data_IF_916510153664
#
_entry.id   IF_916510153664
#
_cell.length_a   1.000
_cell.length_b   1.000
_cell.length_c   1.000
_cell.angle_alpha   90.00
_cell.angle_beta   90.00
_cell.angle_gamma   90.00
#
_symmetry.space_group_name_H-M   'P 1'
#
loop_
_entity.id
_entity.type
_entity.pdbx_description
1 polymer ?
#
# COMPACT_ATOMS: atom_id res chain seq x y z
N UNK A 1 38.86 22.25 72.24
CA UNK A 1 39.91 22.37 71.72
C UNK A 1 39.69 22.66 69.88
N UNK A 2 39.36 24.33 69.61
CA UNK A 2 40.56 24.94 69.07
C UNK A 2 40.74 23.96 67.57
N UNK A 3 40.95 24.40 66.37
CA UNK A 3 40.37 25.89 65.74
C UNK A 3 41.85 26.60 65.34
N UNK A 4 41.58 27.41 64.03
CA UNK A 4 42.07 27.71 63.49
C UNK A 4 43.81 27.34 63.38
N UNK A 5 44.46 27.54 61.64
CA UNK A 5 44.40 28.76 60.68
C UNK A 5 44.67 27.74 59.38
N UNK A 6 45.03 28.59 57.95
CA UNK A 6 44.60 29.57 58.46
C UNK A 6 44.03 29.55 56.34
N UNK A 7 43.84 31.22 55.81
CA UNK A 7 43.53 31.73 54.33
C UNK A 7 44.33 31.88 53.87
N UNK A 8 43.95 31.34 51.92
CA UNK A 8 44.98 32.47 51.17
C UNK A 8 44.05 32.76 50.25
N UNK A 9 43.85 34.23 49.92
CA UNK A 9 42.82 34.28 48.50
C UNK A 9 43.68 34.26 47.45
N UNK A 10 42.83 33.82 46.40
CA UNK A 10 43.48 33.39 44.95
C UNK A 10 42.78 34.27 44.30
N UNK A 11 42.48 35.40 43.65
CA UNK A 11 41.46 35.71 43.08
C UNK A 11 42.12 35.91 41.38
N UNK A 12 40.89 35.20 40.61
CA UNK A 12 41.26 35.30 39.14
C UNK A 12 39.55 35.50 38.37
N UNK A 13 39.94 36.56 37.67
CA UNK A 13 38.67 37.12 37.07
C UNK A 13 37.89 36.44 35.98
N UNK A 14 36.78 36.98 36.28
CA UNK A 14 35.78 36.01 35.02
C UNK A 14 35.80 36.70 34.19
N UNK A 15 37.06 36.17 32.96
CA UNK A 15 36.14 36.36 31.84
C UNK A 15 35.56 35.66 30.78
N UNK A 16 34.38 36.35 30.44
CA UNK A 16 33.47 35.56 29.88
C UNK A 16 33.63 35.31 28.46
N UNK A 17 34.22 34.23 27.91
CA UNK A 17 34.15 34.53 26.60
C UNK A 17 33.12 33.03 26.03
N UNK A 18 32.26 33.48 25.42
CA UNK A 18 30.73 33.05 24.81
C UNK A 18 31.12 32.33 23.98
N UNK A 19 31.50 31.43 23.28
CA UNK A 19 31.60 29.86 22.31
C UNK A 19 30.89 28.96 22.25
N UNK A 20 29.65 29.18 21.09
CA UNK A 20 28.34 28.90 21.48
C UNK A 20 28.85 27.26 20.52
N UNK A 21 29.04 26.02 21.25
CA UNK A 21 28.81 25.07 20.53
C UNK A 21 28.21 23.85 21.76
N UNK A 22 27.50 24.07 21.76
CA UNK A 22 26.60 22.86 22.49
C UNK A 22 26.12 21.56 21.34
N UNK A 23 26.96 20.05 21.72
CA UNK A 23 26.81 19.00 20.82
C UNK A 23 25.38 18.72 21.26
N UNK A 24 25.40 18.65 19.58
CA UNK A 24 23.95 17.87 19.33
C UNK A 24 23.62 16.73 19.78
N UNK A 25 23.10 16.25 20.74
CA UNK A 25 22.85 14.92 20.98
C UNK A 25 22.95 14.03 20.03
N UNK A 26 23.67 12.95 20.02
CA UNK A 26 23.32 11.41 19.30
C UNK A 26 22.16 10.93 19.38
N UNK A 27 21.57 11.15 18.32
CA UNK A 27 20.64 10.95 18.08
C UNK A 27 20.32 8.75 18.37
N UNK A 28 19.55 8.39 19.35
CA UNK A 28 19.79 7.16 20.07
C UNK A 28 18.85 6.35 18.67
N UNK A 29 19.92 5.05 18.03
CA UNK A 29 19.25 3.98 17.25
C UNK A 29 17.92 3.66 17.93
N UNK A 30 16.65 4.55 17.83
CA UNK A 30 15.13 3.66 17.48
C UNK A 30 15.65 3.09 15.96
N UNK A 31 15.85 1.84 16.19
CA UNK A 31 15.24 1.04 14.70
C UNK A 31 13.85 1.28 14.34
N UNK A 32 13.91 2.31 13.04
CA UNK A 32 13.09 2.28 12.36
C UNK A 32 12.30 1.05 12.25
N UNK A 33 10.96 0.87 12.42
CA UNK A 33 10.46 -0.46 12.19
C UNK A 33 10.37 -1.21 10.47
N UNK A 34 10.98 -2.12 10.57
CA UNK A 34 11.15 -3.22 9.34
C UNK A 34 10.20 -2.71 8.50
N UNK A 35 10.30 -2.07 7.60
CA UNK A 35 9.44 -1.78 6.10
C UNK A 35 9.11 -3.37 5.37
N UNK A 36 7.76 -3.60 6.22
CA UNK A 36 7.62 -5.07 5.63
C UNK A 36 7.06 -5.51 4.25
N UNK A 37 7.13 -3.82 3.63
CA UNK A 37 6.74 -4.03 2.17
C UNK A 37 7.84 -3.18 1.59
N UNK A 38 9.50 -3.11 1.97
CA UNK A 38 10.39 -3.10 0.85
C UNK A 38 11.00 -4.30 0.48
N UNK A 39 11.55 -3.94 -0.89
CA UNK A 39 11.53 -5.15 -1.54
C UNK A 39 13.21 -5.24 -2.25
N UNK A 40 13.78 -6.39 -2.66
CA UNK A 40 15.34 -6.70 -2.71
C UNK A 40 15.39 -7.68 -4.24
N UNK A 41 16.24 -6.76 -4.88
CA UNK A 41 16.65 -6.96 -6.10
C UNK A 41 16.91 -8.59 -6.34
N UNK A 42 16.74 -9.30 -6.83
CA UNK A 42 16.82 -10.53 -7.10
C UNK A 42 18.07 -10.75 -8.20
N UNK A 43 18.69 -12.17 -8.53
CA UNK A 43 19.71 -12.38 -9.14
C UNK A 43 19.57 -12.27 -10.93
N UNK A 44 17.87 -11.97 -11.12
CA UNK A 44 17.57 -11.50 -12.01
C UNK A 44 16.95 -10.12 -12.58
N UNK A 45 17.78 -9.30 -11.73
CA UNK A 45 16.87 -7.92 -11.90
C UNK A 45 15.93 -7.01 -11.19
N UNK A 46 15.09 -8.21 -10.69
CA UNK A 46 13.30 -7.51 -9.64
C UNK A 46 13.37 -7.36 -8.73
N UNK A 47 12.67 -6.23 -8.22
CA UNK A 47 12.44 -6.18 -6.94
C UNK A 47 11.45 -6.86 -5.84
N UNK A 48 11.97 -8.24 -5.69
CA UNK A 48 10.75 -9.13 -4.78
C UNK A 48 10.49 -8.11 -3.43
N UNK A 49 9.84 -8.33 -2.79
CA UNK A 49 8.72 -8.08 -1.71
C UNK A 49 8.97 -8.85 -0.83
N UNK A 50 9.17 -8.52 0.53
CA UNK A 50 9.37 -9.26 1.63
C UNK A 50 8.16 -10.21 2.32
N UNK A 51 6.87 -9.37 2.14
CA UNK A 51 5.76 -9.75 2.50
C UNK A 51 5.23 -11.07 1.79
N UNK A 52 4.01 -11.47 2.52
CA UNK A 52 3.13 -12.51 2.11
C UNK A 52 2.25 -12.13 1.04
N UNK A 53 2.67 -12.91 -0.25
CA UNK A 53 1.21 -12.99 -1.43
C UNK A 53 -0.11 -13.33 -0.69
N UNK A 54 -1.28 -13.22 -1.32
CA UNK A 54 -2.20 -13.88 -1.39
C UNK A 54 -2.41 -15.15 -1.81
N UNK A 55 -3.37 -15.89 -1.32
CA UNK A 55 -2.87 -16.94 -1.77
C UNK A 55 -4.31 -17.68 -2.77
N UNK A 56 -5.37 -16.77 -2.74
CA UNK A 56 -6.46 -16.45 -3.60
C UNK A 56 -6.31 -15.25 -4.09
N UNK A 57 -7.36 -15.33 -4.99
CA UNK A 57 -8.16 -14.29 -5.62
C UNK A 57 -9.15 -14.22 -6.79
N UNK A 58 -9.35 -13.27 -7.70
CA UNK A 58 -10.69 -13.60 -8.92
C UNK A 58 -9.68 -13.68 -9.91
N UNK A 59 -10.19 -15.33 -10.77
CA UNK A 59 -9.95 -15.34 -11.96
C UNK A 59 -10.60 -14.10 -12.85
N UNK A 60 -9.77 -13.08 -14.16
CA UNK A 60 -9.99 -12.46 -14.44
C UNK A 60 -11.45 -12.69 -15.48
N UNK A 61 -12.42 -11.82 -15.28
CA UNK A 61 -13.63 -11.91 -16.53
C UNK A 61 -13.83 -13.19 -16.14
N UNK A 62 -14.22 -13.92 -14.91
CA UNK A 62 -15.18 -14.92 -14.26
C UNK A 62 -15.56 -14.51 -13.23
N UNK A 63 -16.42 -15.54 -12.19
CA UNK A 63 -16.88 -15.66 -11.16
C UNK A 63 -16.30 -16.19 -9.96
N UNK A 64 -15.17 -16.93 -10.50
CA UNK A 64 -14.45 -18.15 -9.96
C UNK A 64 -13.46 -17.20 -8.59
N UNK A 65 -13.64 -17.69 -7.70
CA UNK A 65 -11.98 -17.54 -6.66
C UNK A 65 -11.54 -18.62 -7.02
N UNK A 66 -9.99 -18.84 -7.25
CA UNK A 66 -8.90 -19.66 -7.46
C UNK A 66 -7.78 -19.26 -6.54
N UNK A 67 -7.14 -20.51 -6.18
CA UNK A 67 -5.70 -20.10 -5.50
C UNK A 67 -4.73 -19.78 -6.68
N UNK A 68 -3.39 -19.52 -6.17
CA UNK A 68 -2.19 -19.53 -6.95
C UNK A 68 -2.09 -20.37 -8.01
N UNK A 69 -2.31 -21.57 -7.73
CA UNK A 69 -2.47 -22.65 -8.95
C UNK A 69 -3.50 -22.23 -9.96
N UNK A 70 -4.18 -21.70 -10.22
CA UNK A 70 -5.59 -21.75 -10.45
C UNK A 70 -6.70 -22.59 -10.87
N UNK A 71 -6.28 -23.37 -9.59
CA UNK A 71 -8.00 -24.45 -9.21
C UNK A 71 -8.90 -23.52 -8.69
N UNK A 72 -10.22 -23.43 -9.28
CA UNK A 72 -11.30 -23.00 -8.61
C UNK A 72 -11.38 -23.39 -7.19
N UNK A 73 -11.77 -22.58 -6.59
CA UNK A 73 -12.40 -22.61 -4.86
C UNK A 73 -13.58 -22.82 -4.81
N UNK A 74 -14.41 -22.01 -5.04
CA UNK A 74 -15.54 -21.08 -5.02
C UNK A 74 -15.87 -19.58 -5.41
N UNK A 75 -17.22 -19.25 -5.65
CA UNK A 75 -17.81 -18.51 -6.13
C UNK A 75 -17.62 -17.31 -5.73
N UNK A 76 -17.48 -15.64 -6.44
CA UNK A 76 -17.88 -14.61 -5.90
C UNK A 76 -19.11 -14.38 -5.18
N UNK A 77 -19.84 -15.29 -5.51
CA UNK A 77 -21.34 -15.01 -4.82
C UNK A 77 -20.85 -15.62 -3.81
N UNK A 78 -20.10 -16.17 -2.96
CA UNK A 78 -20.02 -17.31 -1.77
C UNK A 78 -18.41 -16.48 -1.00
N UNK A 79 -18.13 -15.36 -1.27
CA UNK A 79 -16.72 -14.82 -1.08
C UNK A 79 -16.53 -14.06 -0.23
N UNK A 80 -15.53 -13.85 0.76
CA UNK A 80 -15.51 -12.50 1.68
C UNK A 80 -13.95 -12.34 1.66
N UNK A 81 -13.47 -11.04 1.94
CA UNK A 81 -11.87 -11.11 1.82
C UNK A 81 -11.85 -11.27 3.45
N UNK A 82 -10.96 -11.74 4.00
CA UNK A 82 -11.02 -11.79 5.86
C UNK A 82 -9.48 -11.88 5.72
N UNK A 83 -8.74 -11.04 6.86
CA UNK A 83 -7.40 -11.53 7.52
C UNK A 83 -7.14 -12.32 7.79
N UNK A 84 -5.46 -12.74 8.41
CA UNK A 84 -4.70 -13.89 8.67
C UNK A 84 -5.23 -14.91 9.95
N UNK A 85 -6.30 -14.25 10.53
CA UNK A 85 -6.49 -15.03 11.80
C UNK A 85 -8.23 -15.27 11.29
N UNK A 86 -8.95 -15.54 9.74
CA UNK A 86 -9.98 -15.41 9.15
C UNK A 86 -10.98 -14.75 9.28
N UNK A 87 -11.05 -13.45 10.32
CA UNK A 87 -11.95 -12.30 10.31
C UNK A 87 -12.40 -11.79 9.20
N UNK A 88 -13.50 -11.44 8.92
CA UNK A 88 -14.35 -10.84 7.94
C UNK A 88 -13.82 -9.27 7.71
N UNK A 89 -13.29 -8.84 6.77
CA UNK A 89 -12.75 -7.34 6.71
C UNK A 89 -13.93 -6.60 6.76
N UNK A 90 -14.20 -5.88 7.51
CA UNK A 90 -15.12 -4.88 7.01
C UNK A 90 -14.63 -3.93 6.54
N UNK A 91 -15.40 -3.17 5.73
CA UNK A 91 -15.63 -2.79 4.55
C UNK A 91 -14.52 -1.18 5.17
N UNK A 92 -13.65 -0.50 4.40
CA UNK A 92 -13.00 0.31 5.30
C UNK A 92 -12.14 1.34 3.69
N UNK A 93 -11.38 2.63 3.86
CA UNK A 93 -10.68 2.76 3.13
C UNK A 93 -8.73 2.34 3.44
N UNK A 94 -9.08 1.51 4.03
CA UNK A 94 -7.37 0.81 3.94
C UNK A 94 -7.30 -0.14 2.60
N UNK A 95 -6.04 -0.32 2.11
CA UNK A 95 -5.56 -0.88 1.08
C UNK A 95 -5.81 -2.41 1.79
N UNK A 96 -5.47 -3.76 0.72
CA UNK A 96 -4.99 -5.29 0.95
C UNK A 96 -4.18 -4.94 1.97
N UNK A 97 -3.79 -5.68 2.75
CA UNK A 97 -2.92 -6.12 3.30
C UNK A 97 -1.81 -7.61 3.43
N UNK A 98 -0.76 -7.74 4.17
CA UNK A 98 -0.33 -9.12 3.94
C UNK A 98 -1.26 -10.12 4.97
N UNK A 99 -0.85 -10.84 4.31
CA UNK A 99 -2.12 -12.20 4.45
C UNK A 99 -3.78 -11.89 4.79
N UNK A 100 -4.37 -10.89 4.10
CA UNK A 100 -5.81 -10.65 4.00
C UNK A 100 -6.16 -12.02 2.48
N UNK A 101 -6.78 -12.58 2.62
CA UNK A 101 -7.47 -13.68 1.62
C UNK A 101 -8.91 -13.69 1.23
N UNK A 102 -9.61 -14.22 0.43
CA UNK A 102 -10.65 -14.57 0.37
C UNK A 102 -11.16 -15.93 0.96
N UNK A 103 -11.95 -15.79 1.68
CA UNK A 103 -12.63 -17.09 2.39
C UNK A 103 -14.41 -17.32 1.71
N UNK A 104 -14.62 -18.36 1.88
CA UNK A 104 -15.90 -18.80 1.73
C UNK A 104 -16.93 -18.81 2.29
N UNK A 105 -17.77 -17.50 2.67
CA UNK A 105 -18.95 -17.34 3.53
C UNK A 105 -20.07 -16.76 2.96
N UNK A 106 -21.02 -16.55 4.01
CA UNK A 106 -22.33 -15.90 3.21
C UNK A 106 -22.00 -14.34 2.90
N UNK A 107 -22.73 -13.97 2.24
CA UNK A 107 -23.05 -12.63 1.81
C UNK A 107 -24.36 -12.35 2.45
N UNK A 108 -25.12 -13.05 2.89
CA UNK A 108 -26.43 -13.09 3.47
C UNK A 108 -25.96 -11.36 4.65
N UNK A 109 -26.94 -10.58 4.88
CA UNK A 109 -27.00 -9.63 5.21
C UNK A 109 -25.98 -8.22 4.69
N UNK A 110 -25.18 -8.72 3.63
CA UNK A 110 -24.38 -7.80 3.21
C UNK A 110 -25.15 -7.52 2.22
N UNK A 111 -24.48 -5.40 2.43
CA UNK A 111 -25.04 -4.46 1.24
C UNK A 111 -24.54 -4.52 -0.39
N UNK A 112 -24.81 -3.78 -1.24
CA UNK A 112 -24.60 -3.73 -2.54
C UNK A 112 -22.79 -3.47 -2.16
N UNK A 113 -22.69 -2.71 -1.59
CA UNK A 113 -21.43 -1.68 -1.28
C UNK A 113 -20.55 -2.38 -0.76
N UNK A 114 -20.71 -3.46 0.46
CA UNK A 114 -19.73 -4.27 0.93
C UNK A 114 -19.21 -5.86 0.18
N UNK A 115 -20.70 -5.97 -0.19
CA UNK A 115 -20.85 -6.59 -1.65
C UNK A 115 -19.03 -6.76 -2.95
N UNK A 116 -19.76 -4.91 -3.24
CA UNK A 116 -18.46 -4.46 -4.08
C UNK A 116 -17.01 -4.56 -3.21
N UNK A 117 -16.57 -4.23 -2.43
CA UNK A 117 -15.81 -4.15 -1.77
C UNK A 117 -15.16 -5.54 -1.62
N UNK A 118 -15.98 -6.44 -0.96
CA UNK A 118 -15.32 -7.96 -1.32
C UNK A 118 -14.37 -7.87 -2.82
N UNK A 119 -15.33 -7.62 -3.54
CA UNK A 119 -15.06 -7.93 -5.23
C UNK A 119 -13.91 -6.70 -5.47
N UNK A 120 -13.42 -5.92 -5.25
CA UNK A 120 -12.36 -5.02 -5.10
C UNK A 120 -11.12 -5.56 -4.58
N UNK A 121 -11.78 -6.22 -3.63
CA UNK A 121 -10.21 -7.16 -2.47
C UNK A 121 -9.87 -8.45 -3.38
N UNK A 122 -10.88 -9.09 -3.71
CA UNK A 122 -10.66 -10.16 -5.05
C UNK A 122 -10.11 -9.76 -5.92
N UNK A 123 -10.33 -8.59 -6.86
CA UNK A 123 -9.60 -8.10 -8.42
C UNK A 123 -8.48 -7.55 -7.51
N UNK A 124 -7.48 -6.67 -6.65
CA UNK A 124 -6.48 -6.43 -6.24
C UNK A 124 -6.17 -7.06 -6.12
N UNK A 125 -5.46 -8.16 -5.13
CA UNK A 125 -4.95 -9.06 -4.45
C UNK A 125 -4.16 -10.10 -5.89
N UNK A 126 -4.77 -10.37 -6.94
CA UNK A 126 -3.62 -11.10 -7.68
C UNK A 126 -2.53 -9.94 -8.84
N UNK A 127 -3.50 -8.83 -9.04
CA UNK A 127 -2.56 -7.62 -9.26
C UNK A 127 -2.07 -7.35 -8.67
N UNK A 128 -2.06 -6.98 -7.12
CA UNK A 128 -0.93 -6.84 -6.09
C UNK A 128 0.88 -8.08 -5.95
N UNK A 129 -0.20 -9.39 -6.21
CA UNK A 129 1.07 -10.92 -6.05
C UNK A 129 1.61 -10.27 -7.68
N UNK A 130 1.02 -9.83 -8.72
CA UNK A 130 1.62 -9.88 -9.74
C UNK A 130 2.66 -8.67 -9.90
N UNK A 131 2.58 -7.60 -9.38
CA UNK A 131 3.61 -6.68 -8.95
C UNK A 131 4.99 -6.98 -8.36
N UNK A 132 4.30 -7.83 -7.03
CA UNK A 132 5.13 -8.13 -5.87
C UNK A 132 5.99 -9.40 -5.78
N UNK A 133 5.78 -9.93 -6.08
CA UNK A 133 6.34 -11.36 -6.25
C UNK A 133 6.06 -12.48 -7.48
N UNK A 134 5.04 -12.03 -8.39
CA UNK A 134 5.17 -12.81 -9.92
C UNK A 134 5.70 -11.76 -11.08
N UNK A 135 6.05 -10.65 -10.71
CA UNK A 135 6.79 -9.89 -11.53
C UNK A 135 7.77 -10.89 -12.81
N UNK A 136 8.58 -11.66 -12.59
CA UNK A 136 9.17 -12.28 -13.59
C UNK A 136 8.83 -13.08 -14.57
N UNK A 137 7.66 -13.93 -14.30
CA UNK A 137 6.77 -14.45 -15.39
C UNK A 137 5.81 -14.01 -15.95
N UNK A 138 5.13 -12.66 -15.18
CA UNK A 138 4.09 -11.92 -15.53
C UNK A 138 4.70 -11.07 -17.20
N UNK A 139 3.78 -11.51 -18.07
CA UNK A 139 3.66 -10.56 -19.80
C UNK A 139 2.73 -10.05 -19.59
N UNK A 140 2.73 -8.95 -20.47
CA UNK A 140 2.13 -8.20 -21.27
C UNK A 140 0.53 -8.30 -20.97
N UNK A 141 0.55 -9.56 -22.08
CA UNK A 141 -1.18 -10.23 -22.32
C UNK A 141 -1.64 -10.45 -21.19
N UNK A 142 -1.05 -11.17 -19.87
CA UNK A 142 -1.58 -11.29 -18.47
C UNK A 142 -1.31 -10.27 -17.59
N UNK A 143 -0.83 -9.29 -18.22
CA UNK A 143 -1.16 -7.87 -16.68
C UNK A 143 -2.03 -7.33 -17.73
N UNK A 144 -2.72 -7.24 -18.58
CA UNK A 144 -3.69 -6.53 -19.33
C UNK A 144 -5.26 -7.08 -18.96
N UNK A 145 -4.84 -8.34 -18.90
CA UNK A 145 -6.23 -9.30 -18.23
C UNK A 145 -6.22 -9.01 -16.80
N UNK A 146 -4.99 -9.08 -15.71
CA UNK A 146 -5.01 -8.50 -14.51
C UNK A 146 -6.21 -7.08 -14.24
N UNK A 147 -5.59 -6.52 -14.66
CA UNK A 147 -5.79 -4.64 -14.45
C UNK A 147 -7.27 -4.53 -15.87
N UNK A 148 -7.86 -5.31 -16.57
CA UNK A 148 -8.80 -5.09 -16.82
C UNK A 148 -10.49 -4.34 -16.58
N UNK A 149 -10.26 -4.52 -15.10
CA UNK A 149 -11.01 -4.14 -14.73
C UNK A 149 -10.39 -2.48 -13.91
N UNK A 150 -9.87 -2.27 -13.63
CA UNK A 150 -8.81 -0.80 -13.65
C UNK A 150 -9.26 0.14 -15.32
N UNK A 151 -9.37 -0.75 -16.50
CA UNK A 151 -9.14 -0.37 -17.86
C UNK A 151 -10.44 -0.22 -17.91
N UNK A 152 -11.50 -0.31 -18.00
CA UNK A 152 -12.67 -0.46 -17.74
C UNK A 152 -13.52 0.85 -17.37
N UNK A 153 -12.49 1.45 -15.92
CA UNK A 153 -13.25 2.80 -15.41
C UNK A 153 -12.49 3.81 -15.81
N UNK A 154 -11.03 3.44 -16.80
CA UNK A 154 -10.23 4.65 -16.71
C UNK A 154 -8.97 4.91 -15.44
N UNK A 155 -8.80 4.20 -14.46
CA UNK A 155 -7.64 4.19 -13.15
C UNK A 155 -6.90 3.75 -13.71
N UNK A 156 -6.09 4.63 -13.36
CA UNK A 156 -4.75 4.47 -13.54
C UNK A 156 -4.17 4.90 -14.69
N UNK A 157 -4.36 5.45 -15.70
CA UNK A 157 -4.38 5.18 -17.47
C UNK A 157 -2.64 6.20 -17.18
N UNK A 158 -2.49 6.77 -16.40
CA UNK A 158 -1.61 7.96 -17.00
C UNK A 158 -0.05 7.52 -16.22
N UNK A 159 1.07 8.04 -16.27
CA UNK A 159 2.33 8.52 -15.57
C UNK A 159 2.89 9.80 -15.83
N UNK A 160 3.56 9.95 -14.57
CA UNK A 160 3.94 11.47 -14.22
C UNK A 160 5.40 11.43 -13.40
N UNK A 161 6.37 11.28 -13.95
CA UNK A 161 7.95 11.17 -13.30
C UNK A 161 8.94 12.60 -12.77
N UNK A 162 8.28 13.36 -13.72
CA UNK A 162 9.05 14.67 -13.33
C UNK A 162 8.90 15.46 -12.30
N UNK A 163 8.43 15.14 -10.96
CA UNK A 163 7.34 15.53 -10.00
C UNK A 163 8.76 16.17 -9.39
N UNK A 164 9.12 17.35 -8.71
CA UNK A 164 10.13 17.91 -7.72
C UNK A 164 10.71 16.88 -6.73
N UNK A 165 8.93 16.14 -6.10
CA UNK A 165 9.11 15.59 -4.72
C UNK A 165 8.77 13.77 -4.98
N UNK A 166 9.22 13.16 -4.77
CA UNK A 166 9.03 11.13 -4.85
C UNK A 166 7.12 11.38 -4.85
N UNK A 167 6.90 12.30 -3.91
CA UNK A 167 5.09 12.26 -3.55
C UNK A 167 4.20 12.80 -4.73
N UNK A 168 5.29 13.79 -5.60
CA UNK A 168 4.37 14.29 -6.97
C UNK A 168 4.77 13.45 -8.22
N UNK A 169 5.26 12.46 -7.68
CA UNK A 169 5.10 11.01 -9.10
C UNK A 169 4.15 10.23 -8.54
N UNK A 170 3.61 9.75 -9.91
CA UNK A 170 2.88 8.52 -9.92
C UNK A 170 3.06 7.80 -10.87
N UNK A 171 2.89 6.24 -10.86
CA UNK A 171 2.54 5.79 -12.06
C UNK A 171 1.42 5.25 -12.72
N UNK A 172 1.39 5.08 -13.91
CA UNK A 172 -0.14 4.19 -13.83
C UNK A 172 -0.01 2.38 -14.26
N UNK A 173 -1.11 2.31 -14.93
CA UNK A 173 -0.89 0.76 -15.18
C UNK A 173 0.54 0.20 -15.99
N UNK A 174 0.50 1.09 -17.27
CA UNK A 174 1.46 0.30 -17.65
C UNK A 174 2.72 1.09 -17.35
N UNK A 175 3.04 1.94 -16.59
CA UNK A 175 4.04 2.72 -16.02
C UNK A 175 4.90 1.69 -14.95
N UNK A 176 3.87 1.48 -14.16
CA UNK A 176 4.13 0.22 -12.35
C UNK A 176 4.64 -0.77 -13.41
N UNK A 177 3.96 -1.63 -14.45
CA UNK A 177 4.61 -2.88 -14.39
C UNK A 177 5.63 -2.62 -15.68
N UNK A 178 5.92 -1.39 -16.24
CA UNK A 178 6.89 -1.23 -17.19
C UNK A 178 8.53 -0.80 -16.24
N UNK A 179 8.03 -0.32 -15.00
CA UNK A 179 9.26 0.05 -13.58
C UNK A 179 9.70 -1.64 -12.69
N UNK A 180 8.47 -2.34 -12.48
CA UNK A 180 8.45 -3.63 -11.88
C UNK A 180 9.03 -4.48 -13.02
N UNK A 181 9.22 -4.10 -14.01
CA UNK A 181 10.07 -5.19 -14.76
C UNK A 181 11.60 -4.56 -14.99
N UNK A 182 11.65 -3.72 -14.96
CA UNK A 182 12.84 -2.94 -15.07
C UNK A 182 13.15 -1.72 -13.72
N UNK A 183 13.25 -2.17 -12.38
CA UNK A 183 13.61 -1.47 -11.15
C UNK A 183 14.56 -0.49 -11.71
N UNK A 184 15.80 -0.99 -12.50
CA UNK A 184 17.74 -0.65 -12.30
C UNK A 184 17.98 -0.55 -11.32
N UNK A 185 17.64 -1.72 -10.20
CA UNK A 185 18.39 -1.98 -9.15
C UNK A 185 18.22 -0.60 -7.98
N UNK A 186 16.94 -0.35 -8.24
CA UNK A 186 16.58 0.31 -7.28
C UNK A 186 15.19 -0.51 -6.30
N UNK A 187 15.21 0.31 -5.17
CA UNK A 187 13.86 -0.12 -4.16
C UNK A 187 12.60 0.74 -5.30
N UNK A 188 11.60 0.05 -5.29
CA UNK A 188 10.34 0.22 -5.87
C UNK A 188 9.36 0.26 -4.68
N UNK A 189 9.05 0.15 -3.45
CA UNK A 189 7.72 -0.44 -3.11
C UNK A 189 7.04 0.98 -2.67
N UNK A 190 7.64 2.28 -2.34
CA UNK A 190 6.89 3.17 -2.42
C UNK A 190 6.03 3.56 -3.62
N UNK A 191 6.71 3.20 -5.16
CA UNK A 191 5.55 3.36 -6.34
C UNK A 191 4.86 2.48 -6.51
N UNK A 192 5.20 0.84 -6.07
CA UNK A 192 4.58 -0.10 -5.95
C UNK A 192 2.43 0.05 -4.89
N UNK A 193 3.29 0.41 -3.85
CA UNK A 193 1.96 0.45 -3.37
C UNK A 193 1.23 1.81 -2.73
N UNK A 194 1.86 2.63 -3.84
CA UNK A 194 1.33 4.00 -3.87
C UNK A 194 0.12 3.52 -5.22
N UNK A 195 0.85 2.83 -6.10
CA UNK A 195 0.00 2.56 -7.38
C UNK A 195 -1.36 1.26 -6.94
N UNK A 196 -1.08 0.57 -6.25
CA UNK A 196 -2.12 -0.54 -5.61
C UNK A 196 -3.38 0.26 -4.78
N UNK A 197 -2.74 1.16 -3.35
CA UNK A 197 -3.67 1.78 -2.74
C UNK A 197 -4.44 2.68 -3.71
N UNK A 198 -4.06 3.57 -4.17
CA UNK A 198 -4.91 4.61 -5.26
C UNK A 198 -5.88 3.57 -6.17
N UNK A 199 -5.32 2.34 -7.13
CA UNK A 199 -6.01 1.54 -7.72
C UNK A 199 -6.89 1.08 -7.26
N UNK A 200 -6.79 0.19 -5.78
CA UNK A 200 -8.16 -0.34 -5.26
C UNK A 200 -9.16 0.83 -4.56
N UNK A 201 -8.61 2.00 -3.70
CA UNK A 201 -9.71 3.12 -3.89
C UNK A 201 -10.17 3.46 -4.92
N UNK A 202 -9.84 3.62 -5.78
CA UNK A 202 -10.29 4.05 -7.14
C UNK A 202 -11.26 3.56 -7.91
N UNK A 203 -11.22 2.46 -7.60
CA UNK A 203 -11.94 1.01 -8.01
C UNK A 203 -13.22 1.22 -7.01
N UNK A 204 -12.96 1.12 -6.06
CA UNK A 204 -14.34 1.16 -4.90
C UNK A 204 -15.03 2.66 -5.25
N UNK A 205 -14.58 3.90 -5.53
CA UNK A 205 -15.17 5.08 -5.57
C UNK A 205 -15.87 5.08 -6.76
N UNK A 206 -15.30 4.28 -7.77
CA UNK A 206 -16.06 3.87 -8.81
C UNK A 206 -17.85 2.93 -8.94
N UNK A 207 -17.57 1.86 -7.86
CA UNK A 207 -18.41 0.41 -8.42
C UNK A 207 -18.99 0.54 -6.84
N UNK A 208 -18.95 1.89 -5.46
CA UNK A 208 -19.60 1.62 -4.38
C UNK A 208 -21.26 3.33 -4.39
N UNK A 209 -21.72 3.14 -3.46
CA UNK A 209 -22.12 4.78 -3.50
C UNK A 209 -21.85 5.71 -3.12
N UNK A 210 -22.05 7.01 -3.09
CA UNK A 210 -21.40 8.14 -2.85
C UNK A 210 -21.05 8.02 -1.04
N UNK A 211 -22.35 7.58 -0.79
CA UNK A 211 -22.57 7.14 1.17
C UNK A 211 -21.15 6.98 1.44
N UNK A 212 -20.62 5.83 1.08
CA UNK A 212 -20.14 4.96 1.01
C UNK A 212 -18.59 5.33 0.61
N UNK A 213 -18.56 6.19 -0.32
CA UNK A 213 -17.31 6.92 -0.79
C UNK A 213 -16.90 8.24 0.42
N UNK A 214 -17.75 8.66 1.11
CA UNK A 214 -17.72 9.45 2.27
C UNK A 214 -16.89 8.45 3.60
N UNK A 215 -17.63 7.05 3.50
CA UNK A 215 -16.85 6.18 4.74
C UNK A 215 -15.29 5.97 4.55
N UNK A 216 -15.43 5.68 3.21
CA UNK A 216 -14.02 5.75 2.79
C UNK A 216 -13.52 6.32 3.00
N UNK A 217 -13.55 8.14 2.50
CA UNK A 217 -12.37 8.73 3.28
C UNK A 217 -12.59 9.27 4.49
N UNK A 218 -13.15 8.87 5.50
CA UNK A 218 -13.22 8.91 7.04
C UNK A 218 -12.37 8.06 7.57
N UNK A 219 -12.01 7.14 7.51
CA UNK A 219 -11.81 5.80 7.07
C UNK A 219 -10.33 5.82 6.41
N UNK A 220 -9.90 6.49 5.64
CA UNK A 220 -8.63 6.69 5.01
C UNK A 220 -7.42 6.90 5.60
N UNK A 221 -5.95 5.93 5.95
CA UNK A 221 -5.42 6.06 6.85
C UNK A 221 -4.20 7.60 6.96
N UNK A 222 -4.41 8.12 5.95
CA UNK A 222 -3.89 9.50 5.73
C UNK A 222 -4.76 10.66 5.24
N UNK A 223 -6.72 10.13 5.33
CA UNK A 223 -7.13 11.51 5.66
C UNK A 223 -7.35 12.27 4.11
N UNK A 224 -7.20 11.96 3.62
CA UNK A 224 -7.55 12.61 2.25
C UNK A 224 -8.43 11.88 1.44
N UNK A 225 -9.20 13.28 0.71
CA UNK A 225 -10.54 12.54 -0.11
C UNK A 225 -9.88 11.38 -1.50
N UNK A 226 -9.69 10.42 -1.49
CA UNK A 226 -9.03 9.74 -2.32
C UNK A 226 -10.68 9.52 -3.65
N UNK A 227 -11.40 9.29 -3.17
CA UNK A 227 -12.88 9.89 -4.12
C UNK A 227 -12.74 11.02 -4.94
N UNK A 228 -12.75 11.85 -4.19
CA UNK A 228 -12.42 13.49 -4.91
C UNK A 228 -11.17 13.91 -5.63
N UNK A 229 -10.24 13.10 -5.65
CA UNK A 229 -8.86 13.32 -5.80
C UNK A 229 -9.04 12.84 -7.31
N UNK A 230 -9.83 11.43 -7.22
CA UNK A 230 -9.23 9.96 -8.50
C UNK A 230 -10.49 11.03 -10.22
N UNK A 231 -10.98 12.25 -9.24
CA UNK A 231 -11.50 12.84 -10.49
C UNK A 231 -12.85 12.11 -11.39
N UNK A 232 -13.55 11.36 -10.66
CA UNK A 232 -14.63 10.45 -11.27
C UNK A 232 -16.00 10.88 -11.33
N UNK A 233 -16.21 11.35 -12.54
CA UNK A 233 -17.13 12.27 -13.55
C UNK A 233 -18.11 11.14 -13.70
N UNK A 234 -17.78 10.12 -13.89
CA UNK A 234 -19.25 8.88 -13.90
C UNK A 234 -18.70 7.28 -13.18
N UNK A 235 -19.40 7.47 -12.19
CA UNK A 235 -19.43 5.67 -12.05
C UNK A 235 -19.79 4.67 -13.36
N UNK A 236 -18.50 3.76 -12.92
CA UNK A 236 -19.25 2.73 -13.72
C UNK A 236 -19.48 1.37 -12.78
N UNK A 237 -20.26 0.78 -12.22
CA UNK A 237 -20.51 -0.17 -11.58
C UNK A 237 -19.77 -1.56 -12.07
N UNK A 238 -20.30 -2.78 -11.46
CA UNK A 238 -20.02 -4.15 -11.98
C UNK A 238 -21.04 -4.62 -12.90
#
# INVERSE_FOLDING_TARGET
>A
MNKLLYTVLGSILILASCDGRGQKPEHSQNGQPEDKYACSINSAGYCIFTGTPHNTGLQTGTNNIVNSNGSVLFSMTEAVAANSSEEVLKAKGTPAQDGDDMIKSSQTGLTNDEKSFHKVMAIMFPIRNALMYEIADLNQSKWDELVTELQKRGIKETTFTDGTTPKDNYYGRQGVFDLAKSPGGRDIHHDVMKFLEESGLYLLCHVTSDDFNQMLKDTHPEGHDSCGNAGIKTKIPF
#
